data_IF_504487775031
#
_entry.id   IF_504487775031
#
_cell.length_a   1.000
_cell.length_b   1.000
_cell.length_c   1.000
_cell.angle_alpha   90.00
_cell.angle_beta   90.00
_cell.angle_gamma   90.00
#
_symmetry.space_group_name_H-M   'P 1'
#
loop_
_entity.id
_entity.type
_entity.pdbx_description
1 polymer ?
#
# COMPACT_ATOMS: atom_id res chain seq x y z
N UNK A 1 -13.89 -3.37 0.37
CA UNK A 1 -14.08 -3.60 1.50
C UNK A 1 -13.49 -3.42 2.17
N UNK A 2 -14.27 -3.19 3.70
CA UNK A 2 -13.82 -2.57 5.14
C UNK A 2 -12.78 -3.33 5.61
N UNK A 3 -11.75 -2.69 6.08
CA UNK A 3 -11.00 -3.02 7.05
C UNK A 3 -11.10 -2.64 8.74
N UNK A 4 -10.92 -3.79 9.77
CA UNK A 4 -10.67 -3.31 11.12
C UNK A 4 -9.52 -3.61 11.31
N UNK A 5 -8.90 -2.46 11.23
CA UNK A 5 -7.43 -2.29 12.00
C UNK A 5 -7.02 -1.75 13.25
N UNK A 6 -5.85 -2.98 13.66
CA UNK A 6 -5.23 -2.48 14.83
C UNK A 6 -3.76 -2.87 14.76
N UNK A 7 -3.69 -2.38 16.41
CA UNK A 7 -1.98 -2.59 15.87
C UNK A 7 -1.06 -4.24 15.91
N UNK A 8 -2.06 -4.99 16.00
CA UNK A 8 -1.82 -6.20 15.98
C UNK A 8 -2.26 -6.97 15.18
N UNK A 9 -2.96 -6.64 14.12
CA UNK A 9 -3.39 -7.36 12.83
C UNK A 9 -2.62 -6.63 11.55
N UNK A 10 -2.13 -5.33 11.55
CA UNK A 10 -1.48 -4.37 10.71
C UNK A 10 -0.09 -4.03 10.89
N UNK A 11 0.63 -3.58 10.14
CA UNK A 11 1.65 -3.13 10.24
C UNK A 11 2.36 -2.07 9.41
N UNK A 12 2.61 -1.44 9.32
CA UNK A 12 3.48 0.18 8.80
C UNK A 12 4.71 -0.51 8.07
N UNK A 13 5.09 -0.04 7.27
CA UNK A 13 6.40 -0.95 6.30
C UNK A 13 6.95 0.12 5.24
N UNK A 14 7.89 0.99 5.65
CA UNK A 14 8.65 1.57 4.81
C UNK A 14 9.96 1.18 3.94
N UNK A 15 9.98 1.23 2.48
CA UNK A 15 10.80 0.71 1.75
C UNK A 15 11.21 1.85 0.76
N UNK A 16 12.79 1.75 1.09
CA UNK A 16 13.32 3.07 -0.04
C UNK A 16 13.85 2.23 -0.99
N UNK A 17 13.44 2.57 -2.38
CA UNK A 17 13.96 2.21 -3.74
C UNK A 17 13.83 3.63 -4.44
N UNK A 18 15.12 3.51 -4.93
CA UNK A 18 15.59 4.28 -6.19
C UNK A 18 15.68 5.98 -5.36
N UNK A 19 16.10 6.13 -3.64
CA UNK A 19 15.77 7.35 -3.28
C UNK A 19 15.05 7.53 -2.65
N UNK A 20 13.53 6.73 -3.06
CA UNK A 20 12.27 7.35 -2.70
C UNK A 20 11.56 6.32 -1.39
N UNK A 21 11.14 6.74 -0.58
CA UNK A 21 10.39 6.49 0.69
C UNK A 21 9.04 5.74 0.47
N UNK A 22 8.35 4.81 0.05
CA UNK A 22 7.43 4.29 0.20
C UNK A 22 6.94 3.58 1.64
N UNK A 23 5.92 4.11 2.28
CA UNK A 23 5.07 3.72 3.15
C UNK A 23 4.02 2.62 2.67
N UNK A 24 3.91 1.18 2.94
CA UNK A 24 3.31 0.20 2.94
C UNK A 24 2.32 -0.01 3.95
N UNK A 25 1.09 -0.48 3.90
CA UNK A 25 0.71 -1.23 5.36
C UNK A 25 0.12 -2.45 4.73
N UNK A 26 0.73 -3.42 5.83
CA UNK A 26 0.63 -4.91 5.35
C UNK A 26 -0.51 -5.69 6.16
N UNK A 27 -1.39 -6.41 6.17
CA UNK A 27 -2.46 -6.55 6.62
C UNK A 27 -1.90 -8.18 6.13
N UNK A 28 -2.74 -9.29 7.11
CA UNK A 28 -2.10 -10.37 7.14
C UNK A 28 -2.24 -11.00 5.84
N UNK A 29 -3.25 -10.56 4.71
CA UNK A 29 -3.52 -11.60 3.48
C UNK A 29 -3.35 -10.71 2.53
N UNK A 30 -2.45 -8.93 3.06
CA UNK A 30 -1.98 -8.64 2.05
C UNK A 30 -1.27 -7.36 1.87
N UNK A 31 -0.84 -6.81 0.99
CA UNK A 31 0.52 -5.86 1.02
C UNK A 31 -0.58 -4.46 0.38
N UNK A 32 -0.83 -3.65 1.10
CA UNK A 32 -1.10 -2.64 0.85
C UNK A 32 -1.04 -1.35 0.19
N UNK A 33 -1.04 -0.24 -0.38
CA UNK A 33 -0.36 1.26 -1.18
C UNK A 33 -1.54 2.02 -1.12
N UNK A 34 -1.86 3.23 -0.78
CA UNK A 34 -2.55 4.17 -1.11
C UNK A 34 -2.17 5.21 -2.05
N UNK A 35 -2.62 5.89 -2.86
CA UNK A 35 -2.88 6.77 -3.75
C UNK A 35 -1.61 7.65 -3.88
N UNK A 36 -1.74 8.19 -2.60
CA UNK A 36 -0.55 9.26 -2.38
C UNK A 36 0.90 8.52 -2.46
N UNK A 37 1.17 7.16 -1.85
CA UNK A 37 2.28 6.47 -2.08
C UNK A 37 2.72 6.10 -3.29
N UNK A 38 1.61 5.55 -4.38
CA UNK A 38 1.42 5.22 -5.72
C UNK A 38 2.11 6.52 -6.74
N UNK A 39 1.56 7.66 -6.12
CA UNK A 39 1.59 8.99 -6.87
C UNK A 39 3.45 9.37 -6.56
N UNK A 40 3.85 9.16 -5.15
CA UNK A 40 5.24 9.26 -4.82
C UNK A 40 6.17 8.43 -5.49
N UNK A 41 5.61 7.17 -5.79
CA UNK A 41 6.42 6.04 -6.50
C UNK A 41 7.12 6.26 -7.78
N UNK A 42 5.62 6.75 -8.66
CA UNK A 42 6.07 7.01 -10.34
C UNK A 42 6.10 8.59 -10.59
N UNK A 43 6.27 9.72 -9.24
CA UNK A 43 6.78 10.58 -9.62
C UNK A 43 5.38 12.08 -10.44
N UNK A 44 4.37 11.41 -10.18
CA UNK A 44 3.20 11.31 -10.79
C UNK A 44 1.77 12.76 -9.27
N UNK A 45 0.80 13.39 -10.40
CA UNK A 45 0.59 13.92 -9.54
C UNK A 45 -0.67 12.88 -8.16
N UNK A 46 -1.02 12.94 -7.17
CA UNK A 46 -1.95 12.01 -6.92
C UNK A 46 -3.57 12.04 -7.76
N UNK A 47 -3.73 13.27 -8.46
CA UNK A 47 -5.04 13.11 -9.06
C UNK A 47 -5.06 11.83 -10.24
N UNK A 48 -3.65 12.56 -11.23
CA UNK A 48 -3.37 11.37 -12.30
C UNK A 48 -3.40 10.10 -11.78
N UNK A 49 -2.96 9.48 -10.12
CA UNK A 49 -2.83 8.35 -10.22
C UNK A 49 -4.33 7.74 -9.85
N UNK A 50 -5.02 8.71 -8.70
CA UNK A 50 -6.09 8.35 -8.62
C UNK A 50 -7.52 7.78 -9.51
N UNK A 51 -6.88 8.73 -10.74
CA UNK A 51 -7.78 8.39 -12.05
C UNK A 51 -7.50 6.67 -12.81
N UNK A 52 -6.42 7.11 -12.84
CA UNK A 52 -5.86 5.51 -13.36
C UNK A 52 -6.41 4.42 -12.60
N UNK A 53 -6.57 4.56 -11.03
CA UNK A 53 -6.86 3.39 -10.22
C UNK A 53 -8.55 3.10 -10.77
N UNK A 54 -8.62 4.31 -9.99
CA UNK A 54 -10.63 3.67 -10.56
C UNK A 54 -10.58 3.36 -12.23
N UNK A 55 -9.97 3.50 -13.44
CA UNK A 55 -10.27 3.17 -14.27
C UNK A 55 -9.72 1.38 -14.20
N UNK A 56 -8.85 1.25 -13.43
CA UNK A 56 -8.65 -0.34 -13.69
C UNK A 56 -9.52 -1.14 -13.02
N UNK A 57 -10.16 -0.67 -12.05
CA UNK A 57 -11.19 -1.27 -11.21
C UNK A 57 -10.90 -1.79 -9.76
N UNK A 58 -9.52 -1.53 -9.81
CA UNK A 58 -9.06 -1.94 -8.50
C UNK A 58 -10.06 -2.07 -7.24
N UNK A 59 -9.71 -3.57 -6.41
CA UNK A 59 -10.41 -3.17 -5.01
C UNK A 59 -10.34 -2.28 -3.87
N UNK A 60 -11.21 -1.37 -3.28
CA UNK A 60 -10.70 -0.25 -2.34
C UNK A 60 -10.61 -1.31 -0.92
N UNK A 61 -9.60 -1.37 0.06
CA UNK A 61 -9.34 -1.20 0.83
C UNK A 61 -9.78 -0.09 1.81
N UNK A 62 -11.09 -0.15 2.74
CA UNK A 62 -10.96 1.05 3.49
C UNK A 62 -11.22 0.83 4.73
N UNK A 63 -10.53 1.58 6.04
CA UNK A 63 -10.63 1.73 7.34
C UNK A 63 -10.66 3.12 8.01
N UNK A 64 -11.89 2.86 8.97
CA UNK A 64 -12.01 3.83 9.67
C UNK A 64 -11.11 4.01 11.12
N UNK A 65 -10.22 3.51 10.91
CA UNK A 65 -9.45 3.92 12.03
C UNK A 65 -8.13 5.16 12.12
N UNK A 66 -8.67 6.30 12.34
CA UNK A 66 -7.55 6.99 11.83
C UNK A 66 -6.40 7.44 12.76
N UNK A 67 -6.74 7.01 13.91
CA UNK A 67 -6.12 7.54 14.61
C UNK A 67 -4.99 6.59 14.63
N UNK A 68 -5.00 5.24 14.19
CA UNK A 68 -3.72 4.27 14.08
C UNK A 68 -3.10 4.62 12.69
N UNK A 69 -3.83 5.32 11.71
CA UNK A 69 -3.31 5.49 10.45
C UNK A 69 -2.07 6.74 10.50
N UNK A 70 -2.62 7.88 11.37
CA UNK A 70 -2.18 8.55 11.88
C UNK A 70 -0.66 8.24 12.65
N UNK A 71 -0.85 7.59 13.33
CA UNK A 71 -0.16 6.86 14.23
C UNK A 71 1.57 6.27 13.17
N UNK A 72 0.86 5.66 12.13
CA UNK A 72 1.84 4.70 10.99
C UNK A 72 2.25 6.07 10.20
N UNK A 73 1.84 7.14 10.07
CA UNK A 73 2.46 7.65 9.03
C UNK A 73 1.91 7.99 7.79
N UNK A 74 0.81 7.57 7.97
CA UNK A 74 -0.24 6.92 6.68
C UNK A 74 -1.05 7.90 6.65
N UNK A 75 -1.21 9.26 7.46
CA UNK A 75 -2.28 9.96 7.53
C UNK A 75 -1.86 11.58 7.92
N UNK A 76 -2.25 12.66 7.61
CA UNK A 76 -1.53 13.18 8.07
C UNK A 76 -2.53 13.80 9.28
N UNK A 77 -1.78 14.62 10.32
CA UNK A 77 -2.31 14.93 11.63
C UNK A 77 -3.61 15.81 11.79
N UNK A 78 -3.42 16.58 10.54
CA UNK A 78 -5.01 17.43 10.15
C UNK A 78 -6.06 16.52 9.27
N UNK A 79 -5.14 15.81 8.69
CA UNK A 79 -6.02 14.80 7.90
C UNK A 79 -7.41 14.05 8.59
N UNK A 80 -8.80 14.33 7.89
CA UNK A 80 -10.09 14.05 8.85
C UNK A 80 -10.67 12.87 7.80
N UNK A 81 -10.11 12.51 6.37
CA UNK A 81 -10.93 11.23 6.08
C UNK A 81 -9.69 10.34 5.51
N UNK A 82 -9.72 9.32 5.25
CA UNK A 82 -8.31 8.03 4.66
C UNK A 82 -8.79 8.78 3.50
N UNK A 83 -7.49 7.86 2.85
CA UNK A 83 -7.60 7.63 1.66
C UNK A 83 -7.73 5.68 1.70
N UNK A 84 -8.14 5.42 0.40
CA UNK A 84 -8.33 4.08 0.58
C UNK A 84 -7.48 3.40 -0.14
N UNK A 85 -6.95 2.17 0.75
CA UNK A 85 -5.65 1.09 0.01
C UNK A 85 -5.85 0.51 -1.27
N UNK A 86 -5.45 -0.40 -1.94
CA UNK A 86 -4.98 -1.16 -2.78
C UNK A 86 -4.22 -2.23 -2.35
N UNK A 87 -4.46 -3.25 -3.06
CA UNK A 87 -3.39 -4.22 -2.91
C UNK A 87 -2.45 -4.19 -4.17
N UNK A 88 -0.85 -4.13 -3.45
CA UNK A 88 -0.07 -3.69 -4.68
C UNK A 88 0.12 -4.82 -5.56
N UNK A 89 -0.13 -6.01 -5.32
CA UNK A 89 -0.06 -6.99 -6.47
C UNK A 89 -1.07 -7.25 -7.02
N UNK A 90 -2.03 -7.14 -7.08
CA UNK A 90 -3.14 -6.89 -8.13
C UNK A 90 -3.08 -5.63 -8.88
N UNK A 91 -2.08 -4.25 -9.32
CA UNK A 91 -1.97 -3.41 -9.76
C UNK A 91 -0.83 -4.17 -10.93
N UNK A 92 0.01 -5.30 -11.14
CA UNK A 92 0.58 -6.22 -12.03
C UNK A 92 -0.51 -7.14 -12.51
N UNK A 93 -1.60 -7.43 -12.00
CA UNK A 93 -2.60 -8.52 -12.53
C UNK A 93 -3.85 -7.66 -13.48
N UNK A 94 -3.86 -8.87 -14.67
CA UNK A 94 -5.20 -8.71 -15.67
C UNK A 94 -5.26 -7.17 -16.08
N UNK A 95 -6.42 -7.01 -15.87
CA UNK A 95 -6.25 -5.74 -16.88
C UNK A 95 -5.86 -4.48 -16.33
N UNK A 96 -5.65 -4.08 -14.98
CA UNK A 96 -4.61 -3.37 -13.82
C UNK A 96 -3.63 -3.03 -14.61
N UNK A 97 -2.64 -4.54 -15.12
CA UNK A 97 -1.32 -3.60 -15.66
C UNK A 97 -1.41 -3.05 -16.54
N UNK A 98 -2.44 -2.50 -17.52
CA UNK A 98 -2.37 -2.01 -19.08
C UNK A 98 -2.60 -0.54 -18.46
N UNK A 99 -3.34 -0.45 -17.10
CA UNK A 99 -3.13 0.94 -16.57
C UNK A 99 -2.03 1.56 -15.99
N UNK A 100 -1.19 0.69 -14.96
CA UNK A 100 -0.13 0.77 -14.52
C UNK A 100 1.33 1.19 -15.49
N UNK A 101 1.33 0.78 -16.56
CA UNK A 101 2.19 0.28 -17.48
C UNK A 101 2.41 1.82 -17.71
N UNK A 102 1.49 1.99 -18.55
CA UNK A 102 1.45 3.36 -18.82
C UNK A 102 1.86 4.41 -18.12
N UNK A 103 2.21 4.34 -16.69
CA UNK A 103 3.04 4.99 -15.56
C UNK A 103 4.16 4.69 -15.27
N UNK A 104 5.17 4.84 -15.96
CA UNK A 104 6.91 3.89 -16.68
C UNK A 104 7.37 3.54 -15.12
N UNK A 105 7.75 2.71 -15.52
CA UNK A 105 8.62 1.61 -14.44
C UNK A 105 7.57 0.64 -13.55
N UNK A 106 7.09 -0.28 -15.05
CA UNK A 106 6.29 -1.84 -14.13
C UNK A 106 7.84 -2.24 -13.21
N UNK A 107 8.90 -2.17 -13.72
CA UNK A 107 10.50 -2.90 -12.90
C UNK A 107 10.03 -2.76 -11.57
N UNK A 108 9.88 -1.39 -11.16
CA UNK A 108 10.06 -0.39 -10.14
C UNK A 108 9.28 -1.21 -8.96
N UNK A 109 8.03 -1.50 -9.45
CA UNK A 109 6.88 -2.34 -8.36
C UNK A 109 7.08 -3.48 -8.30
N UNK A 110 7.81 -4.70 -9.39
CA UNK A 110 8.25 -5.80 -9.13
C UNK A 110 9.40 -5.80 -7.87
N UNK A 111 10.39 -4.83 -7.93
CA UNK A 111 11.23 -4.90 -7.00
C UNK A 111 10.46 -4.32 -5.55
N UNK A 112 9.70 -3.22 -5.43
CA UNK A 112 8.63 -3.17 -4.30
C UNK A 112 8.33 -4.54 -4.00
N UNK A 113 7.45 -5.01 -4.80
CA UNK A 113 6.79 -6.11 -4.48
C UNK A 113 7.21 -7.29 -3.70
N UNK A 114 8.68 -7.60 -4.51
CA UNK A 114 9.79 -8.43 -3.81
C UNK A 114 10.25 -8.21 -2.12
N UNK A 115 10.91 -7.17 -2.26
CA UNK A 115 10.90 -6.75 -0.65
C UNK A 115 9.92 -6.76 -0.03
N UNK A 116 8.63 -5.82 -0.19
CA UNK A 116 7.51 -5.81 0.35
C UNK A 116 7.16 -7.76 1.02
N UNK A 117 6.93 -8.80 0.22
CA UNK A 117 6.91 -10.21 0.39
C UNK A 117 7.60 -10.70 1.39
N UNK A 118 8.97 -10.31 1.40
CA UNK A 118 10.17 -10.61 2.57
C UNK A 118 9.41 -10.14 3.78
N UNK A 119 9.26 -8.53 3.74
CA UNK A 119 9.06 -7.89 5.17
C UNK A 119 7.40 -8.69 5.73
N UNK A 120 6.88 -8.84 4.54
CA UNK A 120 5.02 -9.29 5.37
C UNK A 120 5.41 -10.76 5.82
N UNK A 121 6.43 -11.82 5.11
CA UNK A 121 6.98 -13.00 5.78
C UNK A 121 7.63 -12.91 6.78
N UNK A 122 8.69 -11.87 7.32
CA UNK A 122 9.13 -11.62 8.88
C UNK A 122 8.09 -11.36 9.92
N UNK A 123 6.99 -10.04 8.75
CA UNK A 123 6.34 -9.50 10.25
C UNK A 123 5.54 -10.61 10.89
N UNK A 124 4.49 -11.60 9.87
CA UNK A 124 3.66 -12.51 10.53
C UNK A 124 4.22 -14.15 11.04
N UNK A 125 5.96 -14.34 10.69
CA UNK A 125 6.70 -15.03 11.53
C UNK A 125 6.85 -14.66 13.03
N UNK A 126 7.32 -13.03 12.95
CA UNK A 126 7.85 -12.58 14.42
C UNK A 126 6.65 -12.60 14.99
N UNK A 127 5.22 -11.78 14.81
CA UNK A 127 3.94 -12.26 15.26
C UNK A 127 3.73 -13.47 16.08
N UNK A 128 3.51 -14.15 14.91
CA UNK A 128 3.09 -15.89 15.57
C UNK A 128 4.02 -16.18 16.69
N UNK A 129 5.64 -16.11 16.90
CA UNK A 129 6.19 -16.47 17.51
C UNK A 129 5.74 -15.83 19.15
N UNK A 130 5.72 -14.28 18.61
CA UNK A 130 5.06 -13.82 20.40
C UNK A 130 4.09 -14.22 20.87
N UNK A 131 3.15 -14.82 19.58
CA UNK A 131 1.89 -15.17 20.42
C UNK A 131 2.02 -16.82 21.33
N UNK A 132 3.07 -17.42 20.91
CA UNK A 132 3.27 -19.12 21.47
C UNK A 132 4.43 -18.27 22.53
#
# INVERSE_FOLDING_TARGET
>A
MKLILDSENSNPTTITVKGKEITLLLIESSILIDSSQIAKLFDKKEKTVATKVQKSKLEKYETENIKLLKNYGLMNSDAVKPRPFYDLRQMLEGPSQYYFKQIDNLDLIEVIIRVAIGKHREWIHNRDIKKN
#
